data_IF_191526153114
#
_entry.id   IF_191526153114
#
_cell.length_a   1.000
_cell.length_b   1.000
_cell.length_c   1.000
_cell.angle_alpha   90.00
_cell.angle_beta   90.00
_cell.angle_gamma   90.00
#
_symmetry.space_group_name_H-M   'P 1'
#
loop_
_entity.id
_entity.type
_entity.pdbx_description
1 polymer ?
#
# COMPACT_ATOMS: atom_id res chain seq x y z
N UNK A 1 19.15 -30.28 -8.31
CA UNK A 1 18.51 -28.71 -8.96
C UNK A 1 17.95 -28.37 -7.71
N UNK A 2 18.83 -27.59 -7.03
CA UNK A 2 18.16 -26.55 -5.84
C UNK A 2 17.59 -25.30 -6.82
N UNK A 3 16.02 -25.24 -6.77
CA UNK A 3 15.25 -24.00 -7.37
C UNK A 3 15.74 -22.81 -6.89
N UNK A 4 16.80 -22.01 -7.66
CA UNK A 4 16.93 -20.38 -7.00
C UNK A 4 15.51 -20.16 -6.60
N UNK A 5 15.68 -19.36 -5.42
CA UNK A 5 14.27 -18.52 -5.15
C UNK A 5 13.93 -17.35 -5.59
N UNK A 6 12.82 -17.48 -6.75
CA UNK A 6 12.99 -16.03 -7.52
C UNK A 6 12.52 -14.90 -6.42
N UNK A 7 12.84 -13.75 -7.01
CA UNK A 7 13.35 -13.07 -6.16
C UNK A 7 12.36 -11.44 -6.28
N UNK A 8 11.46 -11.01 -6.04
CA UNK A 8 10.87 -10.03 -6.06
C UNK A 8 11.84 -8.43 -5.75
N UNK A 9 11.48 -7.55 -6.72
CA UNK A 9 12.12 -6.30 -6.22
C UNK A 9 10.63 -5.32 -6.01
N UNK A 10 11.19 -4.32 -5.62
CA UNK A 10 9.89 -3.47 -5.18
C UNK A 10 9.13 -3.26 -6.80
N UNK A 11 9.42 -2.83 -7.35
CA UNK A 11 8.62 -2.33 -8.49
C UNK A 11 7.60 -3.50 -9.20
N UNK A 12 7.73 -4.55 -8.86
CA UNK A 12 7.87 -5.98 -9.37
C UNK A 12 6.38 -6.28 -7.63
N UNK A 13 6.36 -5.66 -6.32
CA UNK A 13 5.58 -6.00 -5.56
C UNK A 13 4.80 -4.68 -5.53
N UNK A 14 4.62 -3.51 -5.97
CA UNK A 14 4.20 -2.65 -6.22
C UNK A 14 3.30 -3.02 -7.47
N UNK A 15 3.43 -3.49 -8.31
CA UNK A 15 2.60 -3.69 -9.26
C UNK A 15 1.83 -5.17 -9.02
N UNK A 16 2.23 -6.00 -8.31
CA UNK A 16 1.23 -7.15 -7.50
C UNK A 16 0.45 -6.66 -6.67
N UNK A 17 0.66 -5.32 -6.29
CA UNK A 17 -0.31 -4.22 -5.18
C UNK A 17 -0.96 -3.61 -5.89
N UNK A 18 -0.83 -3.33 -6.80
CA UNK A 18 -1.19 -2.13 -8.21
C UNK A 18 -1.43 -0.99 -7.48
N UNK A 19 -0.36 -0.79 -6.27
CA UNK A 19 0.03 0.73 -5.94
C UNK A 19 1.25 1.63 -6.17
N UNK A 20 1.71 2.56 -6.62
CA UNK A 20 2.47 3.47 -6.82
C UNK A 20 4.00 2.88 -5.82
N UNK A 21 5.17 2.13 -6.30
CA UNK A 21 6.35 1.89 -5.91
C UNK A 21 6.97 3.09 -4.27
N UNK A 22 7.04 4.14 -4.53
CA UNK A 22 6.64 4.58 -2.61
C UNK A 22 6.07 4.41 -2.36
N UNK A 23 4.79 3.83 -2.14
CA UNK A 23 4.12 3.19 -0.96
C UNK A 23 4.41 1.66 -0.20
N UNK A 24 5.05 1.25 -1.18
CA UNK A 24 5.86 -0.03 -1.00
C UNK A 24 6.88 0.51 0.59
N UNK A 25 7.56 1.53 0.39
CA UNK A 25 8.41 1.93 1.77
C UNK A 25 7.51 2.14 2.85
N UNK A 26 6.16 3.10 2.71
CA UNK A 26 5.28 3.36 3.42
C UNK A 26 4.48 1.93 4.02
N UNK A 27 4.56 1.36 3.50
CA UNK A 27 4.12 0.04 4.02
C UNK A 27 5.13 -0.84 4.70
N UNK A 28 6.44 -0.65 4.65
CA UNK A 28 7.33 -1.22 5.60
C UNK A 28 7.70 -0.07 6.73
N UNK A 29 7.90 1.04 6.54
CA UNK A 29 8.06 1.74 7.68
C UNK A 29 6.26 1.76 8.76
N UNK A 30 5.35 1.40 8.37
CA UNK A 30 4.32 1.16 9.01
C UNK A 30 4.10 -0.48 8.94
N UNK A 31 5.12 -1.09 9.26
CA UNK A 31 5.26 -2.62 9.67
C UNK A 31 3.88 -3.72 8.68
N UNK A 32 3.22 -3.17 7.81
CA UNK A 32 2.38 -3.47 7.10
C UNK A 32 3.20 -4.82 5.66
N UNK A 33 4.39 -4.58 5.70
CA UNK A 33 5.21 -5.32 4.75
C UNK A 33 6.65 -5.64 5.67
N UNK A 34 7.16 -6.56 5.39
CA UNK A 34 8.94 -6.90 6.13
C UNK A 34 10.06 -6.04 5.57
N UNK A 35 11.19 -5.95 5.94
CA UNK A 35 11.84 -5.42 5.55
C UNK A 35 12.40 -6.22 4.09
N UNK A 36 12.91 -5.71 3.17
CA UNK A 36 13.66 -6.28 2.38
C UNK A 36 15.02 -6.76 2.47
N UNK A 37 15.29 -7.84 1.85
CA UNK A 37 16.92 -8.38 1.81
C UNK A 37 17.72 -8.15 1.37
N UNK A 38 18.94 -7.52 2.01
CA UNK A 38 20.07 -7.25 1.32
C UNK A 38 19.81 -5.76 0.44
N UNK A 39 20.87 -5.38 -0.06
CA UNK A 39 21.25 -4.14 -0.70
C UNK A 39 20.26 -3.84 -1.78
N UNK A 40 19.70 -4.79 -2.19
CA UNK A 40 18.31 -5.47 -3.01
C UNK A 40 17.56 -4.70 -3.29
N UNK A 41 16.51 -4.25 -2.19
CA UNK A 41 15.28 -4.31 -1.76
C UNK A 41 14.46 -5.61 -2.47
N UNK A 42 15.56 -6.39 -2.20
CA UNK A 42 14.36 -7.71 -2.33
C UNK A 42 13.65 -8.83 -1.71
N UNK A 43 12.36 -9.02 -1.94
CA UNK A 43 11.71 -10.05 -1.21
C UNK A 43 11.90 -11.55 -1.64
N UNK A 44 11.88 -12.91 -1.18
CA UNK A 44 11.37 -14.10 -1.55
C UNK A 44 10.21 -14.34 -1.93
N UNK A 45 9.82 -14.67 -2.90
CA UNK A 45 8.47 -14.56 -3.92
C UNK A 45 7.47 -15.80 -2.66
N UNK A 46 7.82 -17.04 -2.47
CA UNK A 46 7.31 -17.44 -1.32
C UNK A 46 6.62 -16.79 -0.11
N UNK A 47 7.71 -16.11 0.16
CA UNK A 47 7.28 -15.14 1.94
C UNK A 47 6.40 -13.86 1.55
N UNK A 48 6.65 -13.74 0.25
CA UNK A 48 5.51 -12.33 -0.63
C UNK A 48 3.96 -12.73 -0.66
N UNK A 49 3.66 -14.52 -1.11
CA UNK A 49 2.90 -14.29 -1.60
C UNK A 49 2.29 -15.08 -0.22
N UNK A 50 3.09 -15.63 0.60
CA UNK A 50 2.23 -16.08 1.83
C UNK A 50 1.98 -14.81 2.63
N UNK A 51 2.73 -13.84 3.01
CA UNK A 51 2.23 -12.50 3.61
C UNK A 51 0.93 -11.83 2.66
N UNK A 52 0.36 -12.26 1.17
CA UNK A 52 -0.41 -11.45 0.63
C UNK A 52 -1.66 -12.64 1.25
N UNK A 53 -1.41 -14.01 1.05
CA UNK A 53 -2.87 -14.82 1.83
C UNK A 53 -3.06 -14.79 3.45
N UNK A 54 -2.20 -14.34 4.00
CA UNK A 54 -2.28 -13.91 5.07
C UNK A 54 -3.02 -12.70 5.95
N UNK A 55 -2.86 -11.74 4.39
CA UNK A 55 -3.22 -10.08 4.82
C UNK A 55 -4.24 -9.99 3.56
N UNK A 56 -5.33 -10.49 3.17
CA UNK A 56 -5.99 -10.46 1.65
C UNK A 56 -6.85 -8.93 1.66
N UNK A 57 -6.90 -8.40 2.80
CA UNK A 57 -6.91 -6.91 2.82
C UNK A 57 -6.03 -6.10 1.86
N UNK A 58 -4.49 -6.27 1.72
CA UNK A 58 -4.11 -5.59 0.79
C UNK A 58 -4.52 -5.54 -0.69
N UNK A 59 -5.03 -6.52 -1.06
CA UNK A 59 -5.60 -6.30 -2.11
C UNK A 59 -6.77 -5.50 -2.84
N UNK A 60 -7.46 -4.62 -1.72
CA UNK A 60 -7.92 -3.98 -1.19
C UNK A 60 -7.65 -2.42 -1.04
N UNK A 61 -6.31 -2.33 -1.82
CA UNK A 61 -5.14 -0.60 -1.84
C UNK A 61 -5.62 0.22 -2.36
N UNK A 62 -6.19 -0.59 -4.29
CA UNK A 62 -6.86 -0.26 -5.16
C UNK A 62 -8.75 0.30 -5.37
N UNK A 63 -8.90 -0.25 -4.39
CA UNK A 63 -10.83 -0.22 -4.51
C UNK A 63 -10.42 1.63 -4.29
N UNK A 64 -11.59 1.78 -5.25
CA UNK A 64 -11.81 3.38 -4.81
C UNK A 64 -12.94 3.35 -4.25
N UNK A 65 -12.87 4.14 -2.99
CA UNK A 65 -13.23 4.42 -1.82
C UNK A 65 -14.43 5.89 -1.80
N UNK A 66 -15.96 5.85 -1.52
CA UNK A 66 -16.12 7.01 -1.52
C UNK A 66 -15.80 7.67 -0.23
N UNK A 67 -15.96 8.89 0.66
CA UNK A 67 -16.02 9.44 1.43
C UNK A 67 -16.31 8.51 2.78
N UNK A 68 -17.78 7.91 2.26
CA UNK A 68 -18.46 7.79 4.00
C UNK A 68 -17.59 6.32 3.36
N UNK A 69 -17.52 5.39 2.67
CA UNK A 69 -16.89 4.22 3.10
C UNK A 69 -15.61 4.08 3.68
N UNK A 70 -14.62 5.11 2.91
CA UNK A 70 -13.23 5.62 3.88
C UNK A 70 -13.39 5.68 5.06
N UNK A 71 -14.75 6.74 5.60
CA UNK A 71 -15.01 6.64 6.81
C UNK A 71 -15.46 5.64 7.77
N UNK A 72 -16.06 5.12 7.42
CA UNK A 72 -16.44 3.48 7.82
C UNK A 72 -16.00 2.51 8.04
N UNK A 73 -14.30 2.45 7.40
CA UNK A 73 -13.46 2.09 7.15
C UNK A 73 -12.14 1.98 8.01
N UNK A 74 -11.95 3.68 8.38
CA UNK A 74 -11.08 4.23 9.48
C UNK A 74 -11.56 5.53 9.44
N UNK A 75 -12.35 5.92 10.34
CA UNK A 75 -12.20 7.36 10.74
C UNK A 75 -11.56 8.43 10.68
N UNK A 76 -10.16 7.99 11.03
CA UNK A 76 -9.11 8.85 11.09
C UNK A 76 -8.30 9.31 9.12
N UNK A 77 -9.28 8.12 8.50
CA UNK A 77 -8.32 8.37 6.83
C UNK A 77 -9.58 9.61 6.73
N UNK A 78 -8.51 10.53 6.04
CA UNK A 78 -9.12 11.64 5.09
C UNK A 78 -9.56 11.47 3.33
N UNK A 79 -10.57 12.33 2.84
CA UNK A 79 -10.48 11.97 1.45
C UNK A 79 -9.18 12.69 1.07
N UNK A 80 -8.08 12.48 0.48
CA UNK A 80 -7.61 13.29 0.19
C UNK A 80 -8.26 14.59 -1.13
N UNK A 81 -7.59 15.59 -1.15
CA UNK A 81 -7.76 17.01 -1.92
C UNK A 81 -7.84 16.64 -3.53
N UNK A 82 -6.79 15.65 -4.16
CA UNK A 82 -7.04 15.61 -5.12
C UNK A 82 -7.35 14.11 -5.89
N UNK A 83 -8.27 14.07 -5.11
CA UNK A 83 -9.39 12.78 -5.26
C UNK A 83 -9.99 13.04 -6.37
N UNK A 84 -10.01 11.80 -7.18
CA UNK A 84 -11.11 12.04 -8.61
C UNK A 84 -12.64 11.89 -8.47
N UNK A 85 -13.62 13.02 -8.85
CA UNK A 85 -14.79 13.51 -8.97
C UNK A 85 -15.34 12.51 -9.59
N UNK A 86 -16.56 11.78 -9.54
CA UNK A 86 -17.29 10.78 -10.26
C UNK A 86 -18.97 11.28 -9.61
N UNK A 87 -19.72 11.67 -10.83
CA UNK A 87 -20.72 11.88 -10.19
C UNK A 87 -21.19 13.31 -9.42
N UNK A 88 -19.94 14.04 -9.34
CA UNK A 88 -19.85 14.89 -8.05
C UNK A 88 -19.23 14.40 -6.59
N UNK A 89 -18.89 13.55 -6.58
CA UNK A 89 -18.82 12.85 -5.79
C UNK A 89 -17.18 12.39 -5.88
N UNK A 90 -15.94 12.55 -4.34
CA UNK A 90 -14.64 12.32 -4.44
C UNK A 90 -14.53 10.89 -4.40
N UNK A 91 -13.72 10.41 -5.15
CA UNK A 91 -13.37 9.06 -4.77
C UNK A 91 -11.91 9.01 -4.76
N UNK A 92 -10.97 8.00 -3.95
CA UNK A 92 -9.80 7.53 -3.96
C UNK A 92 -9.51 6.25 -3.63
N UNK A 93 -8.32 6.01 -4.12
CA UNK A 93 -7.61 4.52 -3.92
C UNK A 93 -7.47 4.65 -2.41
N UNK A 94 -7.53 3.55 -1.83
CA UNK A 94 -7.68 3.29 -0.34
C UNK A 94 -5.74 3.62 -0.07
N UNK A 95 -5.06 3.04 -0.49
CA UNK A 95 -3.63 3.56 -1.06
C UNK A 95 -3.22 5.11 -0.73
N UNK A 96 -4.06 5.69 -1.52
CA UNK A 96 -3.88 7.22 -1.52
C UNK A 96 -4.51 7.66 -0.31
N UNK A 97 -5.10 7.51 0.38
CA UNK A 97 -5.65 8.35 1.78
C UNK A 97 -5.55 7.45 2.44
N UNK A 98 -4.18 6.55 2.71
CA UNK A 98 -3.26 6.12 3.82
C UNK A 98 -1.65 6.79 3.42
N UNK A 99 -1.30 7.22 1.88
CA UNK A 99 -0.40 7.77 2.25
C UNK A 99 -0.39 9.04 2.16
N UNK A 100 -1.45 9.71 2.12
CA UNK A 100 -1.74 11.01 2.41
C UNK A 100 -2.00 11.49 4.14
N UNK A 101 -2.56 10.67 4.80
CA UNK A 101 -2.25 10.20 6.23
C UNK A 101 -1.58 10.54 6.63
N UNK A 102 -0.32 9.24 6.56
CA UNK A 102 0.98 9.15 6.90
C UNK A 102 1.52 10.19 6.50
N UNK A 103 1.63 11.04 5.49
CA UNK A 103 2.48 11.89 5.11
C UNK A 103 2.46 13.66 5.57
N UNK A 104 1.03 13.46 6.32
CA UNK A 104 0.38 14.68 7.27
C UNK A 104 1.20 14.29 8.55
N UNK A 105 1.13 13.40 9.46
CA UNK A 105 1.50 12.61 10.37
C UNK A 105 3.39 12.88 10.28
N UNK A 106 3.53 12.90 9.53
CA UNK A 106 5.46 13.06 9.12
C UNK A 106 5.60 14.37 9.28
N UNK A 107 4.79 15.53 8.62
CA UNK A 107 4.49 16.82 8.67
C UNK A 107 4.74 17.57 10.05
N UNK A 108 3.75 16.37 10.92
CA UNK A 108 3.79 17.29 12.46
C UNK A 108 4.53 17.02 13.55
N UNK A 109 5.35 15.79 13.31
CA UNK A 109 6.94 15.56 14.21
C UNK A 109 8.17 16.97 13.54
N UNK A 110 7.72 17.91 12.83
CA UNK A 110 8.59 18.89 12.54
C UNK A 110 8.20 20.04 13.75
#
# INVERSE_FOLDING_TARGET
MTAQPTLFGKDRLAHLLHVPPMFIDRLIDHGLLPEPNGPGHTWPEPKVRALLAARPWLRILTVPLSRVELHRLNPSLRMPSDAAVISGRPYAPLWHAMDDAWGRDASRMV
#
